data_IF_207049086593
#
_entry.id   IF_207049086593
#
_cell.length_a   1.000
_cell.length_b   1.000
_cell.length_c   1.000
_cell.angle_alpha   90.00
_cell.angle_beta   90.00
_cell.angle_gamma   90.00
#
_symmetry.space_group_name_H-M   'P 1'
#
loop_
_entity.id
_entity.type
_entity.pdbx_description
1 polymer ?
#
# COMPACT_ATOMS: atom_id res chain seq x y z
N UNK A 1 32.36 -5.57 51.78
CA UNK A 1 31.32 -4.42 51.56
C UNK A 1 30.55 -5.12 50.72
N UNK A 2 29.22 -5.16 51.03
CA UNK A 2 27.73 -5.11 50.27
C UNK A 2 27.38 -3.78 49.70
N UNK A 3 26.73 -3.95 48.51
CA UNK A 3 26.00 -2.61 48.21
C UNK A 3 25.16 -3.49 46.65
N UNK A 4 24.18 -4.02 46.42
CA UNK A 4 22.62 -3.19 46.53
C UNK A 4 22.80 -3.21 45.21
N UNK A 5 21.65 -3.66 44.40
CA UNK A 5 21.00 -4.65 43.07
C UNK A 5 20.22 -3.23 43.01
N UNK A 6 19.88 -2.36 41.47
CA UNK A 6 18.94 -2.01 41.07
C UNK A 6 18.29 -2.76 39.74
N UNK A 7 17.16 -4.03 40.46
CA UNK A 7 16.11 -4.01 39.81
C UNK A 7 15.70 -3.35 39.27
N UNK A 8 15.73 -3.12 38.18
CA UNK A 8 14.68 -1.60 37.87
C UNK A 8 13.24 -2.31 36.26
N UNK A 9 12.44 -2.03 37.41
CA UNK A 9 10.92 -2.50 36.74
C UNK A 9 10.94 -2.22 35.22
N UNK A 10 10.51 -3.59 34.93
CA UNK A 10 9.49 -4.53 33.78
C UNK A 10 8.54 -3.53 33.98
N UNK A 11 8.30 -1.84 33.06
CA UNK A 11 7.12 -1.21 33.13
C UNK A 11 6.56 -1.75 31.99
N UNK A 12 5.12 -2.77 32.59
CA UNK A 12 3.99 -4.07 32.04
C UNK A 12 4.09 -2.35 31.39
N UNK A 13 4.23 -1.80 30.24
CA UNK A 13 3.18 -1.51 28.99
C UNK A 13 1.98 -1.97 28.70
N UNK A 14 0.97 -1.61 29.38
CA UNK A 14 -0.21 -1.49 29.06
C UNK A 14 -0.53 -0.87 27.89
N UNK A 15 -0.42 -1.88 26.78
CA UNK A 15 -1.07 -0.85 25.76
C UNK A 15 -2.42 -1.40 25.82
N UNK A 16 -3.01 -0.43 26.24
CA UNK A 16 -4.60 -0.30 25.49
C UNK A 16 -4.74 -0.76 23.97
N UNK A 17 -4.86 -2.12 24.07
CA UNK A 17 -5.18 -2.87 22.97
C UNK A 17 -6.23 -2.33 22.68
N UNK A 18 -6.39 -1.27 21.80
CA UNK A 18 -8.03 -1.13 21.14
C UNK A 18 -7.88 -2.42 20.62
N UNK A 19 -9.04 -2.66 20.51
CA UNK A 19 -9.83 -3.97 20.28
C UNK A 19 -10.68 -3.40 19.30
N UNK A 20 -9.60 -2.86 17.92
CA UNK A 20 -10.44 -2.73 16.96
C UNK A 20 -9.94 -3.32 15.41
N UNK A 21 -10.69 -3.61 14.23
CA UNK A 21 -10.12 -4.19 13.27
C UNK A 21 -8.88 -3.56 12.53
N UNK A 22 -7.65 -4.81 12.35
CA UNK A 22 -6.24 -3.96 12.29
C UNK A 22 -5.91 -4.97 10.89
N UNK A 23 -5.14 -4.38 10.31
CA UNK A 23 -4.07 -4.55 9.49
C UNK A 23 -2.27 -4.55 9.53
N UNK A 24 -1.88 -5.81 9.37
CA UNK A 24 -0.69 -5.90 9.50
C UNK A 24 0.43 -6.67 8.28
N UNK A 25 0.58 -6.41 7.53
CA UNK A 25 1.05 -6.84 6.02
C UNK A 25 2.71 -6.55 5.90
N UNK A 26 3.53 -7.46 5.48
CA UNK A 26 4.88 -7.12 4.97
C UNK A 26 5.23 -6.91 3.66
N UNK A 27 5.57 -6.64 2.66
CA UNK A 27 5.73 -6.50 1.35
C UNK A 27 6.99 -6.47 0.39
N UNK A 28 7.37 -7.38 -0.30
CA UNK A 28 8.20 -6.91 -1.40
C UNK A 28 7.92 -7.06 -3.05
N UNK A 29 8.73 -5.81 -3.16
CA UNK A 29 8.93 -5.07 -4.28
C UNK A 29 9.75 -5.56 -5.44
N UNK A 30 9.72 -5.70 -6.51
CA UNK A 30 11.31 -5.90 -7.32
C UNK A 30 10.63 -5.52 -9.13
N UNK A 31 11.88 -4.90 -9.30
CA UNK A 31 11.38 -3.51 -10.41
C UNK A 31 12.56 -2.77 -10.83
N UNK A 32 12.10 -1.42 -12.10
CA UNK A 32 13.10 -1.13 -12.19
C UNK A 32 12.61 0.63 -11.97
N UNK A 33 13.24 1.41 -11.33
CA UNK A 33 13.32 3.29 -11.41
C UNK A 33 13.93 3.53 -12.27
N UNK A 34 13.20 4.51 -13.19
CA UNK A 34 13.68 5.50 -14.31
C UNK A 34 13.58 6.78 -13.47
N UNK A 35 14.84 7.34 -13.21
CA UNK A 35 15.17 8.78 -12.83
C UNK A 35 15.75 9.86 -14.05
N UNK A 36 15.10 11.01 -13.59
CA UNK A 36 15.55 12.22 -14.71
C UNK A 36 16.17 13.46 -13.38
N UNK A 37 17.05 14.22 -14.24
CA UNK A 37 17.95 14.87 -13.63
C UNK A 37 17.32 16.36 -14.45
N UNK A 38 17.23 17.53 -13.65
CA UNK A 38 17.13 18.64 -13.85
C UNK A 38 17.98 19.71 -13.43
N UNK A 39 18.54 19.82 -12.95
CA UNK A 39 19.59 20.78 -12.14
C UNK A 39 19.61 20.44 -10.68
N UNK A 40 19.63 20.80 -10.00
CA UNK A 40 19.34 19.79 -8.22
C UNK A 40 18.02 18.95 -8.50
N UNK A 41 17.34 18.67 -8.69
CA UNK A 41 16.04 18.57 -8.71
C UNK A 41 16.34 16.76 -9.39
N UNK A 42 15.52 15.90 -8.63
CA UNK A 42 15.58 14.39 -9.08
C UNK A 42 14.34 14.06 -9.43
N UNK A 43 13.75 13.84 -10.55
CA UNK A 43 12.38 13.54 -10.82
C UNK A 43 12.21 11.58 -10.91
N UNK A 44 11.58 10.21 -10.27
CA UNK A 44 11.84 8.93 -11.55
C UNK A 44 10.18 8.69 -11.02
N UNK A 45 10.24 7.57 -12.07
CA UNK A 45 8.90 6.89 -11.70
C UNK A 45 9.46 5.38 -11.93
N UNK A 46 8.52 4.33 -11.08
CA UNK A 46 9.13 2.92 -11.09
C UNK A 46 7.63 2.24 -11.07
N UNK A 47 8.47 1.09 -12.02
CA UNK A 47 7.20 0.12 -12.31
C UNK A 47 8.15 -1.08 -11.59
N UNK A 48 7.11 -2.03 -10.59
CA UNK A 48 7.32 -3.11 -9.96
C UNK A 48 6.69 -4.29 -9.64
N UNK A 49 6.97 -5.74 -9.70
CA UNK A 49 6.37 -6.64 -9.37
C UNK A 49 5.89 -6.58 -7.67
N UNK A 50 5.03 -7.01 -7.14
CA UNK A 50 4.55 -6.88 -5.88
C UNK A 50 4.19 -8.05 -5.04
N UNK A 51 4.42 -8.19 -3.67
CA UNK A 51 4.10 -9.55 -3.13
C UNK A 51 3.93 -9.16 -1.66
N UNK A 52 2.54 -9.41 -1.40
CA UNK A 52 2.16 -8.91 0.11
C UNK A 52 1.58 -10.29 0.43
N UNK A 53 2.57 -10.18 2.17
CA UNK A 53 1.97 -11.59 3.18
C UNK A 53 1.28 -10.59 4.22
N UNK A 54 0.25 -11.04 4.63
CA UNK A 54 -0.03 -10.60 6.45
C UNK A 54 -1.04 -10.99 7.07
N UNK A 55 -2.08 -10.15 7.64
CA UNK A 55 -2.83 -10.74 9.03
C UNK A 55 -3.56 -9.63 9.17
N UNK A 56 -4.93 -9.95 9.02
CA UNK A 56 -6.30 -8.78 9.19
C UNK A 56 -6.80 -9.41 10.46
N UNK A 57 -6.93 -8.96 11.65
CA UNK A 57 -7.42 -8.78 12.95
C UNK A 57 -9.11 -8.11 12.39
N UNK A 58 -10.17 -8.91 12.62
CA UNK A 58 -11.10 -8.89 12.35
C UNK A 58 -12.31 -9.27 13.10
N UNK A 59 -13.19 -8.96 13.67
CA UNK A 59 -13.96 -8.91 15.13
C UNK A 59 -12.85 -9.84 16.15
N UNK A 60 -12.26 -9.27 16.20
CA UNK A 60 -10.94 -10.40 17.49
C UNK A 60 -10.80 -11.62 16.50
N UNK A 61 -10.56 -12.12 15.20
CA UNK A 61 -9.67 -13.39 14.53
C UNK A 61 -8.80 -13.01 13.74
N UNK A 62 -8.06 -13.81 13.71
CA UNK A 62 -7.05 -13.29 12.81
C UNK A 62 -6.95 -14.25 11.51
N UNK A 63 -7.33 -13.59 10.55
CA UNK A 63 -7.20 -13.95 8.92
C UNK A 63 -6.02 -13.80 8.34
N UNK A 64 -5.07 -14.41 8.10
CA UNK A 64 -3.60 -14.94 7.56
C UNK A 64 -3.96 -14.75 6.09
N UNK A 65 -3.08 -13.90 5.20
CA UNK A 65 -3.35 -13.67 3.66
C UNK A 65 -1.86 -13.74 2.64
N UNK A 66 -2.15 -14.37 1.69
CA UNK A 66 -0.91 -13.95 0.71
C UNK A 66 -1.24 -13.38 -0.54
N UNK A 67 -0.90 -12.76 -0.82
CA UNK A 67 -1.70 -11.93 -2.38
C UNK A 67 -0.29 -11.39 -3.07
N UNK A 68 -0.46 -11.20 -4.60
CA UNK A 68 0.42 -11.10 -5.21
C UNK A 68 0.21 -10.05 -6.14
N UNK A 69 0.96 -9.29 -6.98
CA UNK A 69 0.52 -8.11 -7.87
C UNK A 69 1.38 -7.10 -8.44
N UNK A 70 1.24 -5.97 -8.67
CA UNK A 70 1.99 -4.87 -9.14
C UNK A 70 2.31 -3.42 -8.04
N UNK A 71 3.05 -2.84 -8.33
CA UNK A 71 3.39 -1.34 -7.65
C UNK A 71 3.64 -0.80 -8.73
N UNK A 72 3.51 0.50 -8.68
CA UNK A 72 3.69 1.49 -9.46
C UNK A 72 3.63 2.75 -8.96
N UNK A 73 4.85 3.55 -9.58
CA UNK A 73 4.81 5.05 -8.18
C UNK A 73 5.95 6.13 -9.24
N UNK A 74 5.74 7.36 -8.45
CA UNK A 74 6.71 8.51 -9.17
C UNK A 74 7.30 9.15 -7.56
N UNK A 75 8.20 9.50 -8.21
CA UNK A 75 9.01 10.01 -6.99
C UNK A 75 9.63 11.54 -7.17
N UNK A 76 9.80 12.60 -6.71
CA UNK A 76 10.22 13.73 -6.39
C UNK A 76 11.42 13.99 -5.71
N UNK A 77 12.84 15.12 -5.96
CA UNK A 77 12.90 15.45 -4.41
C UNK A 77 14.87 16.46 -5.18
N UNK A 78 15.28 16.92 -4.12
CA UNK A 78 16.43 17.97 -4.30
C UNK A 78 17.66 16.92 -3.83
N UNK A 79 18.45 16.67 -4.92
CA UNK A 79 20.08 15.88 -4.87
C UNK A 79 21.06 16.53 -3.97
N UNK A 80 20.84 18.01 -3.33
CA UNK A 80 21.52 18.82 -2.07
C UNK A 80 21.29 18.39 -0.79
N UNK A 81 19.31 18.10 -1.04
CA UNK A 81 19.16 18.11 0.74
C UNK A 81 18.69 16.79 0.86
N UNK A 82 18.65 15.90 -0.29
CA UNK A 82 18.63 14.22 -0.05
C UNK A 82 17.27 13.63 0.74
N UNK A 83 16.87 15.32 0.37
CA UNK A 83 14.82 14.88 0.32
C UNK A 83 14.20 14.60 -0.71
N UNK A 84 13.55 13.06 -0.69
CA UNK A 84 12.77 12.88 -1.79
C UNK A 84 11.61 12.28 -1.21
N UNK A 85 10.42 12.76 -2.14
CA UNK A 85 9.12 11.80 -1.54
C UNK A 85 9.00 11.31 -3.15
N UNK A 86 7.87 10.31 -2.10
CA UNK A 86 7.32 9.18 -3.10
C UNK A 86 6.18 8.83 -3.00
N UNK A 87 5.39 8.54 -4.18
CA UNK A 87 3.79 8.32 -4.42
C UNK A 87 3.65 7.15 -4.77
N UNK A 88 2.97 5.76 -4.80
CA UNK A 88 2.44 4.90 -5.03
C UNK A 88 1.81 4.58 -5.41
N UNK A 89 0.60 3.62 -5.80
CA UNK A 89 -0.03 2.72 -6.39
C UNK A 89 -0.10 1.27 -6.06
N UNK A 90 -0.89 0.45 -5.64
CA UNK A 90 -0.73 -1.03 -5.52
C UNK A 90 -1.69 -2.00 -6.08
N UNK A 91 -1.62 -2.71 -6.70
CA UNK A 91 -2.93 -4.09 -6.36
C UNK A 91 -2.35 -4.98 -6.40
N UNK A 92 -3.04 -5.97 -5.30
CA UNK A 92 -2.34 -7.06 -4.85
C UNK A 92 -3.89 -8.16 -4.94
N UNK A 93 -3.36 -9.52 -5.79
CA UNK A 93 -4.59 -10.88 -5.23
C UNK A 93 -4.24 -12.11 -4.49
N UNK A 94 -5.19 -12.41 -4.31
CA UNK A 94 -4.23 -14.26 -3.84
C UNK A 94 -5.38 -14.65 -2.84
N UNK A 95 -5.00 -15.28 -1.65
CA UNK A 95 -5.49 -16.12 -0.79
C UNK A 95 -5.42 -15.63 0.74
N UNK A 96 -6.40 -15.84 1.58
CA UNK A 96 -6.20 -16.46 2.96
C UNK A 96 -5.74 -17.73 3.09
N UNK A 97 -5.83 -18.17 4.38
CA UNK A 97 -5.48 -19.26 4.75
C UNK A 97 -6.49 -20.51 4.88
N UNK A 98 -7.51 -19.95 4.77
CA UNK A 98 -8.89 -20.96 4.46
C UNK A 98 -9.17 -20.99 3.02
N UNK A 99 -8.47 -19.81 2.20
CA UNK A 99 -8.32 -20.70 0.92
C UNK A 99 -9.81 -19.42 -0.01
N UNK A 100 -9.95 -18.71 1.04
CA UNK A 100 -10.86 -17.46 0.48
C UNK A 100 -10.07 -16.25 -0.31
N UNK A 101 -10.83 -15.87 -1.91
CA UNK A 101 -9.83 -14.95 -2.30
C UNK A 101 -10.02 -13.72 -1.56
N UNK A 102 -8.59 -12.93 -1.52
CA UNK A 102 -8.86 -11.73 -1.15
C UNK A 102 -7.74 -10.72 -2.00
N UNK A 103 -8.32 -9.33 -2.46
CA UNK A 103 -7.49 -8.28 -3.25
C UNK A 103 -7.18 -6.92 -2.23
N UNK A 104 -6.11 -6.73 -2.28
CA UNK A 104 -5.56 -5.38 -1.61
C UNK A 104 -5.24 -4.18 -2.53
N UNK A 105 -6.02 -2.73 -2.57
CA UNK A 105 -5.34 -2.31 -3.64
C UNK A 105 -5.61 -1.51 -2.90
N UNK A 106 -4.80 -0.05 -3.27
CA UNK A 106 -4.60 1.01 -2.71
C UNK A 106 -3.23 2.24 -3.01
N UNK A 107 -3.03 3.06 -2.48
CA UNK A 107 -2.20 4.04 -2.64
C UNK A 107 -1.18 4.38 -0.53
N UNK A 108 0.20 4.88 -1.13
CA UNK A 108 0.49 4.88 -0.50
C UNK A 108 1.74 6.45 -0.36
N UNK A 109 1.85 7.33 0.04
CA UNK A 109 2.85 8.24 0.44
C UNK A 109 4.44 8.27 1.18
N UNK A 110 5.53 8.35 0.69
CA UNK A 110 6.71 7.69 1.27
C UNK A 110 7.53 9.22 1.38
N UNK A 111 8.05 9.85 2.53
CA UNK A 111 9.00 11.09 2.35
C UNK A 111 10.01 10.63 3.08
N UNK A 112 10.57 11.50 3.63
CA UNK A 112 12.45 11.41 4.03
C UNK A 112 13.40 10.47 4.06
N UNK A 113 12.67 10.13 2.32
CA UNK A 113 14.21 8.94 1.40
C UNK A 113 15.27 9.19 1.90
N UNK A 114 16.07 9.03 2.67
CA UNK A 114 17.76 9.37 3.08
C UNK A 114 18.39 7.96 2.00
N UNK A 115 19.03 8.30 0.81
CA UNK A 115 19.99 7.58 0.23
C UNK A 115 21.25 7.17 1.16
N UNK A 116 21.38 6.13 1.43
CA UNK A 116 22.93 5.75 2.04
C UNK A 116 23.51 5.70 1.19
N UNK A 117 24.93 6.30 2.51
CA UNK A 117 25.95 6.99 1.84
C UNK A 117 27.22 5.46 1.34
N UNK A 118 26.69 4.58 0.96
CA UNK A 118 27.43 3.48 0.67
C UNK A 118 27.08 2.22 -0.59
N UNK A 119 25.51 3.09 -0.58
CA UNK A 119 24.64 1.85 -1.98
C UNK A 119 23.22 3.07 -2.66
N UNK A 120 23.06 1.88 -3.10
CA UNK A 120 21.83 2.92 -3.97
C UNK A 120 20.57 1.96 -3.39
N UNK A 121 20.68 2.26 -1.34
CA UNK A 121 19.61 1.93 -0.81
C UNK A 121 18.92 3.05 -0.25
N UNK A 122 17.77 3.56 -0.16
CA UNK A 122 17.09 4.57 0.57
C UNK A 122 15.97 3.81 1.64
N UNK A 123 15.31 4.40 2.83
CA UNK A 123 14.42 4.07 3.43
C UNK A 123 13.48 5.28 3.85
N UNK A 124 12.26 5.12 4.00
CA UNK A 124 11.39 6.81 4.37
C UNK A 124 10.36 5.74 4.88
N UNK A 125 9.23 6.19 5.67
CA UNK A 125 8.01 6.48 5.83
C UNK A 125 6.54 7.47 5.66
N UNK A 126 5.70 7.13 5.96
CA UNK A 126 4.45 7.70 5.28
C UNK A 126 3.09 6.96 5.73
N UNK A 127 1.93 7.16 5.13
CA UNK A 127 0.99 7.03 5.22
C UNK A 127 0.50 6.26 4.15
N UNK A 128 -0.33 4.98 4.13
CA UNK A 128 -1.40 4.42 3.00
C UNK A 128 -2.58 4.54 3.01
N UNK A 129 -3.10 4.43 2.06
CA UNK A 129 -4.76 3.73 2.40
C UNK A 129 -4.84 2.94 1.19
N UNK A 130 -5.90 1.65 1.72
CA UNK A 130 -6.12 0.73 0.79
C UNK A 130 -7.56 -0.20 0.97
N UNK A 131 -7.97 -0.33 -0.29
CA UNK A 131 -9.51 -1.14 0.22
C UNK A 131 -9.02 -2.78 -0.27
N UNK A 132 -9.62 -3.11 0.80
CA UNK A 132 -9.44 -5.03 0.92
C UNK A 132 -10.87 -5.24 0.90
N UNK A 133 -10.52 -6.29 -0.25
CA UNK A 133 -12.02 -7.15 -0.98
C UNK A 133 -11.83 -8.50 -0.47
N UNK A 134 -13.04 -9.27 0.76
CA UNK A 134 -12.73 -10.19 1.38
C UNK A 134 -13.83 -10.98 1.58
N UNK A 135 -14.14 -12.49 0.85
CA UNK A 135 -15.31 -12.91 0.33
C UNK A 135 -16.43 -11.76 -0.04
N UNK A 136 -17.61 -11.13 0.89
CA UNK A 136 -18.61 -10.27 0.43
C UNK A 136 -18.61 -9.30 1.40
N UNK A 137 -16.89 -9.40 1.91
CA UNK A 137 -16.80 -7.74 2.68
C UNK A 137 -16.12 -6.77 1.86
N UNK A 138 -16.44 -5.64 2.41
CA UNK A 138 -15.09 -4.70 1.64
C UNK A 138 -14.27 -3.56 2.95
N UNK A 139 -13.34 -3.41 3.43
CA UNK A 139 -12.65 -2.52 4.23
C UNK A 139 -11.81 -1.65 3.46
N UNK A 140 -11.79 -0.47 4.60
CA UNK A 140 -11.25 0.18 4.50
C UNK A 140 -9.69 0.41 5.36
N UNK A 141 -8.49 0.53 5.27
CA UNK A 141 -7.80 0.70 5.79
C UNK A 141 -6.70 1.83 5.80
N UNK A 142 -6.80 2.34 6.84
CA UNK A 142 -5.50 3.82 7.32
C UNK A 142 -4.79 3.82 7.81
N UNK A 143 -3.36 3.80 7.55
CA UNK A 143 -2.61 3.62 8.56
C UNK A 143 -0.58 4.11 8.03
N UNK A 144 -0.05 3.30 8.62
CA UNK A 144 1.05 3.49 8.56
C UNK A 144 2.09 2.90 7.64
N UNK A 145 2.75 3.56 6.57
CA UNK A 145 3.72 2.58 5.54
C UNK A 145 5.17 3.38 5.94
N UNK A 146 5.92 1.70 6.11
CA UNK A 146 7.75 1.90 6.55
C UNK A 146 7.97 1.07 4.98
N UNK A 147 9.15 1.90 4.54
CA UNK A 147 9.50 1.20 3.16
C UNK A 147 11.31 1.37 2.89
N UNK A 148 11.69 0.47 2.71
CA UNK A 148 12.99 0.20 2.17
C UNK A 148 13.41 -0.09 0.76
N UNK A 149 14.25 0.28 0.21
CA UNK A 149 14.66 -0.23 -1.12
C UNK A 149 16.28 -0.01 -0.98
N UNK A 150 16.70 -1.33 -2.01
CA UNK A 150 18.08 -1.18 -2.67
C UNK A 150 18.14 -1.84 -4.35
N UNK A 151 18.85 -1.13 -4.61
CA UNK A 151 19.39 -1.35 -6.26
C UNK A 151 20.83 -0.97 -6.82
N UNK A 152 20.81 -1.32 -7.91
CA UNK A 152 22.22 -1.50 -9.05
C UNK A 152 21.55 -0.53 -9.67
N UNK A 153 22.67 -0.06 -10.50
CA UNK A 153 22.41 1.10 -12.11
C UNK A 153 22.38 0.29 -12.83
N UNK A 154 21.71 0.14 -13.78
CA UNK A 154 21.51 -0.51 -15.10
C UNK A 154 21.52 0.40 -16.18
N UNK A 155 21.83 -0.32 -17.69
CA UNK A 155 21.85 0.49 -18.76
C UNK A 155 20.78 0.86 -19.06
N UNK A 156 20.07 2.87 -19.00
CA UNK A 156 18.59 3.19 -19.18
C UNK A 156 18.03 2.69 -20.84
N UNK A 157 16.66 2.35 -20.96
CA UNK A 157 16.42 2.62 -22.25
C UNK A 157 16.58 3.85 -23.06
N UNK A 158 16.36 4.85 -21.67
CA UNK A 158 16.56 6.26 -22.71
C UNK A 158 17.90 6.50 -22.35
N UNK A 159 18.49 6.82 -23.27
CA UNK A 159 20.09 7.66 -22.93
C UNK A 159 20.21 8.96 -21.98
N UNK A 160 18.80 9.55 -22.13
CA UNK A 160 19.06 10.96 -21.14
C UNK A 160 18.45 10.62 -20.16
N UNK A 161 18.43 8.92 -19.36
CA UNK A 161 17.68 9.12 -18.16
C UNK A 161 19.13 8.39 -17.18
N UNK A 162 18.50 8.03 -16.18
CA UNK A 162 19.40 6.92 -15.19
C UNK A 162 18.27 5.65 -14.37
N UNK A 163 18.71 4.28 -15.05
CA UNK A 163 18.01 3.68 -14.27
C UNK A 163 18.28 2.44 -13.07
N UNK A 164 17.79 2.25 -12.25
CA UNK A 164 18.16 1.40 -11.44
C UNK A 164 17.10 0.11 -10.98
N UNK A 165 18.15 -0.97 -11.01
CA UNK A 165 17.09 -2.12 -11.02
C UNK A 165 17.42 -2.86 -9.23
N UNK A 166 16.05 -2.98 -8.68
CA UNK A 166 16.19 -3.16 -7.39
C UNK A 166 15.29 -3.89 -6.88
N UNK A 167 15.35 -4.06 -5.39
CA UNK A 167 14.37 -4.35 -4.68
C UNK A 167 13.78 -3.88 -3.63
N UNK A 168 12.85 -3.75 -3.35
CA UNK A 168 12.26 -3.09 -2.24
C UNK A 168 11.15 -3.71 -1.13
N UNK A 169 11.38 -3.33 0.13
CA UNK A 169 10.80 -4.38 1.54
C UNK A 169 9.57 -3.14 2.11
N UNK A 170 8.90 -3.51 2.27
CA UNK A 170 7.73 -2.33 2.93
C UNK A 170 6.89 -3.15 4.10
N UNK A 171 6.46 -2.66 5.12
CA UNK A 171 5.28 -2.60 5.90
C UNK A 171 4.54 -1.71 6.25
N UNK A 172 3.15 -2.54 5.88
CA UNK A 172 2.22 -1.66 6.20
C UNK A 172 0.93 -2.16 7.70
N UNK A 173 1.22 -1.46 8.55
CA UNK A 173 -0.29 -1.30 9.43
C UNK A 173 -0.94 -0.34 9.77
N UNK A 174 -2.18 -0.47 9.81
CA UNK A 174 -3.27 -0.05 10.50
C UNK A 174 -4.98 -0.27 10.29
N UNK A 175 -5.90 0.55 10.54
CA UNK A 175 -6.90 0.13 10.97
C UNK A 175 -7.79 0.18 9.94
N UNK A 176 -8.95 -1.22 10.28
CA UNK A 176 -9.68 -1.61 9.26
C UNK A 176 -11.16 -0.63 9.46
N UNK A 177 -11.83 -0.41 8.45
CA UNK A 177 -13.13 0.21 8.61
C UNK A 177 -14.11 -0.93 7.97
N UNK A 178 -15.07 -1.65 8.25
CA UNK A 178 -15.80 -2.24 7.52
C UNK A 178 -16.82 -0.62 6.38
N UNK A 179 -16.70 -1.54 5.20
CA UNK A 179 -17.63 -0.21 4.51
C UNK A 179 -19.11 -1.02 3.30
N UNK A 180 -18.74 -1.94 3.63
CA UNK A 180 -19.69 -3.19 2.67
C UNK A 180 -19.99 -4.33 3.53
N UNK A 181 -21.60 -4.74 3.93
CA UNK A 181 -21.91 -5.65 4.85
C UNK A 181 -22.77 -6.54 4.04
N UNK A 182 -22.77 -7.87 3.63
CA UNK A 182 -24.05 -8.46 3.07
C UNK A 182 -25.09 -8.53 4.27
N UNK A 183 -24.92 -8.78 5.54
CA UNK A 183 -25.50 -8.88 6.48
C UNK A 183 -26.72 -8.29 6.18
N UNK A 184 -26.32 -6.71 5.98
CA UNK A 184 -27.38 -5.23 6.40
C UNK A 184 -28.60 -5.40 5.14
N UNK A 185 -28.50 -6.12 3.80
CA UNK A 185 -29.30 -6.08 3.01
C UNK A 185 -30.58 -7.17 3.51
N UNK A 186 -30.69 -8.07 4.53
CA UNK A 186 -31.83 -8.77 4.43
C UNK A 186 -33.11 -8.39 5.26
N UNK A 187 -32.48 -6.93 6.00
CA UNK A 187 -33.74 -6.39 7.23
C UNK A 187 -34.62 -5.34 5.99
N UNK A 188 -34.05 -5.14 5.11
CA UNK A 188 -34.65 -3.71 4.46
C UNK A 188 -36.08 -4.06 4.02
N UNK A 189 -36.68 -5.76 4.15
CA UNK A 189 -38.28 -5.37 3.65
C UNK A 189 -39.54 -4.95 4.37
N UNK A 190 -39.61 -3.92 4.12
CA UNK A 190 -40.82 -3.74 4.84
C UNK A 190 -41.07 -2.07 4.63
N UNK A 191 -40.94 -1.20 3.44
CA UNK A 191 -42.12 -0.33 3.36
C UNK A 191 -42.15 -0.65 1.15
N UNK A 192 -42.70 -0.16 0.95
CA UNK A 192 -42.56 -0.23 -0.51
C UNK A 192 -42.88 1.24 -1.30
N UNK A 193 -42.15 2.04 -1.08
CA UNK A 193 -42.54 3.40 -1.63
C UNK A 193 -40.64 3.56 -1.94
N UNK A 194 -39.54 2.96 -2.69
CA UNK A 194 -38.63 3.24 -2.82
C UNK A 194 -38.25 3.86 -4.32
N UNK A 195 -37.73 4.77 -4.32
CA UNK A 195 -37.00 5.50 -5.60
C UNK A 195 -35.30 4.27 -5.53
N UNK A 196 -35.00 4.08 -6.68
CA UNK A 196 -34.67 2.78 -6.93
C UNK A 196 -33.23 3.13 -6.50
N UNK A 197 -32.77 2.13 -5.62
CA UNK A 197 -31.60 2.46 -4.91
C UNK A 197 -30.29 2.26 -6.34
N UNK A 198 -30.32 2.32 -7.73
CA UNK A 198 -29.42 1.91 -8.20
C UNK A 198 -28.39 3.17 -8.47
N UNK A 199 -28.85 4.67 -8.14
CA UNK A 199 -27.56 5.53 -8.75
C UNK A 199 -26.87 6.29 -7.53
N UNK A 200 -26.69 5.70 -6.66
CA UNK A 200 -25.44 6.71 -6.04
C UNK A 200 -24.37 6.57 -7.47
N UNK A 201 -24.40 7.48 -7.49
CA UNK A 201 -23.80 8.06 -9.08
C UNK A 201 -22.28 7.68 -8.60
N UNK A 202 -21.75 7.26 -9.30
CA UNK A 202 -20.23 6.72 -9.35
C UNK A 202 -19.31 8.08 -8.75
N UNK A 203 -19.48 9.14 -8.98
CA UNK A 203 -18.42 10.09 -8.85
C UNK A 203 -19.18 10.55 -7.05
N UNK A 204 -20.31 10.59 -6.55
CA UNK A 204 -20.56 10.36 -5.09
C UNK A 204 -19.14 9.04 -4.55
N UNK A 205 -19.26 8.39 -4.84
CA UNK A 205 -18.57 7.28 -4.29
C UNK A 205 -17.25 7.55 -4.14
N UNK A 206 -16.83 8.22 -5.60
CA UNK A 206 -15.21 8.51 -5.69
C UNK A 206 -14.69 10.07 -4.89
N UNK A 207 -15.98 11.01 -4.64
CA UNK A 207 -16.10 12.12 -3.90
C UNK A 207 -15.84 11.51 -2.51
N UNK A 208 -16.54 10.51 -2.05
CA UNK A 208 -16.26 10.15 -0.49
C UNK A 208 -15.08 9.34 -0.47
N UNK A 209 -14.38 8.76 -1.34
CA UNK A 209 -12.89 8.34 -1.24
C UNK A 209 -11.79 9.06 -0.71
N UNK A 210 -12.44 10.47 -2.11
CA UNK A 210 -11.23 11.46 -1.59
C UNK A 210 -11.24 12.12 -0.61
N UNK A 211 -12.60 12.39 0.13
CA UNK A 211 -12.61 13.26 1.30
C UNK A 211 -11.75 12.10 2.43
N UNK A 212 -11.55 10.71 2.13
CA UNK A 212 -11.25 9.86 3.62
C UNK A 212 -9.45 9.93 3.40
N UNK A 213 -8.86 10.39 1.87
CA UNK A 213 -7.49 9.99 1.82
C UNK A 213 -6.49 11.09 2.56
N UNK A 214 -5.53 10.03 3.01
CA UNK A 214 -4.99 10.95 4.37
C UNK A 214 -4.08 12.23 3.56
N UNK A 215 -3.84 12.16 2.70
CA UNK A 215 -2.65 13.08 1.46
C UNK A 215 -3.50 14.04 0.76
N UNK A 216 -2.86 15.20 0.17
CA UNK A 216 -3.37 16.33 -0.84
C UNK A 216 -2.90 15.76 -1.86
N UNK A 217 -4.14 15.63 -2.65
CA UNK A 217 -4.21 14.70 -3.49
C UNK A 217 -3.34 15.95 -5.15
N UNK A 218 -3.43 17.15 -5.02
CA UNK A 218 -3.32 17.94 -5.62
C UNK A 218 -1.38 17.77 -5.75
N UNK A 219 -1.00 17.14 -5.28
CA UNK A 219 0.73 16.63 -5.14
C UNK A 219 1.18 15.35 -6.05
N UNK A 220 -0.35 14.62 -5.94
CA UNK A 220 0.04 13.13 -6.98
C UNK A 220 0.43 13.65 -8.46
N UNK A 221 0.69 13.23 -9.21
CA UNK A 221 0.80 12.88 -10.50
C UNK A 221 -0.31 12.63 -11.02
N UNK A 222 -0.77 13.53 -12.24
CA UNK A 222 -2.62 13.60 -12.64
C UNK A 222 -2.60 11.91 -12.87
N UNK A 223 -2.10 11.06 -14.15
CA UNK A 223 -2.12 9.88 -13.90
C UNK A 223 -2.29 8.82 -12.58
N UNK A 224 -1.31 8.83 -11.96
CA UNK A 224 -1.20 8.03 -10.52
C UNK A 224 -2.37 8.21 -9.76
N UNK A 225 -2.76 9.42 -9.73
CA UNK A 225 -4.15 9.73 -8.98
C UNK A 225 -4.93 9.17 -9.46
N UNK A 226 -5.44 9.05 -10.69
CA UNK A 226 -6.32 9.00 -11.86
C UNK A 226 -6.62 6.80 -11.43
N UNK A 227 -5.10 6.40 -11.36
CA UNK A 227 -5.25 5.16 -11.18
C UNK A 227 -5.81 4.88 -9.73
N UNK A 228 -5.07 5.38 -8.71
CA UNK A 228 -5.42 5.53 -7.55
C UNK A 228 -7.23 5.19 -7.59
N UNK A 229 -7.89 6.34 -8.01
CA UNK A 229 -9.33 6.20 -7.77
C UNK A 229 -9.72 5.23 -8.77
N UNK A 230 -9.49 4.94 -9.42
CA UNK A 230 -9.70 3.70 -10.14
C UNK A 230 -9.99 2.06 -8.99
N UNK A 231 -9.02 2.19 -9.08
CA UNK A 231 -8.42 0.59 -7.62
C UNK A 231 -8.93 1.02 -6.70
N UNK A 232 -9.54 2.34 -6.12
CA UNK A 232 -10.01 1.74 -5.01
C UNK A 232 -11.51 2.15 -4.86
N UNK A 233 -11.81 2.29 -5.82
CA UNK A 233 -13.89 1.92 -6.03
C UNK A 233 -13.57 0.75 -7.19
N UNK A 234 -13.09 0.45 -7.52
CA UNK A 234 -13.29 -1.23 -8.92
C UNK A 234 -12.18 -2.05 -8.18
N UNK A 235 -13.08 -3.68 -8.08
CA UNK A 235 -11.78 -4.71 -7.99
C UNK A 235 -10.85 -4.57 -9.31
N UNK A 236 -9.63 -3.98 -9.52
CA UNK A 236 -9.01 -4.50 -10.94
C UNK A 236 -8.35 -6.05 -10.94
N UNK A 237 -8.50 -6.30 -11.84
CA UNK A 237 -7.81 -7.72 -12.57
C UNK A 237 -6.40 -7.72 -12.33
N UNK A 238 -5.89 -8.27 -11.58
CA UNK A 238 -4.53 -8.30 -11.43
C UNK A 238 -4.28 -9.88 -12.43
N UNK A 239 -3.75 -9.19 -14.20
CA UNK A 239 -3.54 -9.99 -14.81
C UNK A 239 -2.49 -11.09 -14.05
N UNK A 240 -2.54 -12.45 -13.70
CA UNK A 240 -1.77 -13.26 -13.42
C UNK A 240 -0.58 -13.14 -13.97
N UNK A 241 0.75 -12.54 -12.68
CA UNK A 241 2.12 -12.32 -13.46
C UNK A 241 2.45 -13.92 -13.62
N UNK A 242 2.48 -14.02 -14.99
CA UNK A 242 2.22 -15.34 -15.62
C UNK A 242 4.01 -15.65 -15.29
N UNK A 243 4.10 -16.35 -14.50
CA UNK A 243 5.34 -17.21 -14.54
C UNK A 243 5.49 -17.42 -15.97
N UNK A 244 7.10 -16.72 -16.27
CA UNK A 244 7.38 -17.11 -17.53
C UNK A 244 8.19 -18.45 -17.30
N UNK A 245 8.04 -19.54 -17.51
CA UNK A 245 8.23 -20.97 -17.11
C UNK A 245 9.65 -21.05 -17.82
N UNK A 246 10.90 -21.41 -17.30
CA UNK A 246 11.85 -21.55 -17.74
C UNK A 246 12.20 -22.40 -18.71
N UNK A 247 12.69 -21.53 -19.85
CA UNK A 247 13.12 -22.52 -20.99
C UNK A 247 14.03 -23.61 -20.59
N UNK A 248 13.66 -25.02 -20.56
CA UNK A 248 14.73 -25.86 -20.65
C UNK A 248 15.09 -26.30 -21.36
N UNK A 249 16.94 -25.53 -21.78
CA UNK A 249 17.88 -26.28 -22.29
C UNK A 249 18.09 -27.75 -22.94
#
# INVERSE_FOLDING_TARGET
MRTIGITLAVAVMCLTTVCGDSMDAQGTASGNVVLYFSGTRATGSFDSTFALSGQLTIDDAIVAFSAAGWARGAGSGDTVTLDLDAQATFAATGSTEAGERISVQGGLTLSGLTAGASGSSGSGMGEFYATIFIAERVYRVRGDAEGSASGGFVVPKDPYSMELAGDGLFHLSGELTLIVSPEAADDASTDSSATSPEEVSHQQAVDSVLDDLPWDTATWPEALLAELLEILTNVVDVAEVNESSPVAD
#
